data_IF_307208361795
#
_entry.id   IF_307208361795
#
_cell.length_a   1.000
_cell.length_b   1.000
_cell.length_c   1.000
_cell.angle_alpha   90.00
_cell.angle_beta   90.00
_cell.angle_gamma   90.00
#
_symmetry.space_group_name_H-M   'P 1'
#
loop_
_entity.id
_entity.type
_entity.pdbx_description
1 polymer ?
#
# COMPACT_ATOMS: atom_id res chain seq x y z
N UNK A 1 19.21 -4.94 0.77
CA UNK A 1 17.59 -5.15 0.89
C UNK A 1 17.69 -6.22 1.44
N UNK A 2 16.75 -6.37 2.44
CA UNK A 2 16.00 -7.88 2.57
C UNK A 2 14.99 -8.05 1.15
N UNK A 3 15.11 -9.35 0.35
CA UNK A 3 14.33 -9.39 -0.75
C UNK A 3 13.40 -10.56 -0.38
N UNK A 4 13.09 -10.49 1.02
CA UNK A 4 12.12 -11.67 1.43
C UNK A 4 10.95 -11.47 2.00
N UNK A 5 9.87 -11.93 1.61
CA UNK A 5 8.63 -11.93 2.32
C UNK A 5 7.35 -11.29 1.30
N UNK A 6 6.39 -10.98 1.77
CA UNK A 6 5.10 -10.63 0.94
C UNK A 6 5.33 -9.03 0.26
N UNK A 7 4.79 -8.76 -0.97
CA UNK A 7 5.14 -7.75 -1.85
C UNK A 7 3.48 -7.48 -2.09
N UNK A 8 3.26 -5.87 -2.38
CA UNK A 8 2.58 -5.76 -3.23
C UNK A 8 3.70 -4.72 -4.84
N UNK A 9 3.24 -5.24 -5.22
CA UNK A 9 3.63 -4.44 -7.10
C UNK A 9 2.55 -4.18 -7.50
N UNK A 10 3.08 -2.77 -8.28
CA UNK A 10 1.87 -2.24 -8.95
C UNK A 10 2.09 -0.49 -9.07
N UNK A 11 1.40 0.32 -10.11
CA UNK A 11 1.92 1.32 -10.21
C UNK A 11 1.77 2.45 -8.77
N UNK A 12 2.33 3.43 -8.54
CA UNK A 12 2.21 3.82 -7.00
C UNK A 12 1.11 5.30 -7.70
N UNK A 13 0.02 4.99 -6.43
CA UNK A 13 -1.11 6.34 -6.74
C UNK A 13 -0.68 7.52 -5.97
N UNK A 14 -0.10 6.97 -4.78
CA UNK A 14 0.24 8.08 -4.20
C UNK A 14 0.01 7.80 -2.67
N UNK A 15 0.10 9.02 -1.56
CA UNK A 15 -0.01 8.85 -0.25
C UNK A 15 -0.71 9.44 0.69
N UNK A 16 -2.20 9.26 1.12
CA UNK A 16 -2.72 10.34 1.46
C UNK A 16 -2.97 9.87 2.97
N UNK A 17 -3.44 10.94 3.98
CA UNK A 17 -3.97 10.80 5.33
C UNK A 17 -5.70 10.64 5.20
N UNK A 18 -5.94 9.72 6.11
CA UNK A 18 -7.68 9.44 5.81
C UNK A 18 -8.16 9.46 7.11
N UNK A 19 -9.13 10.21 7.63
CA UNK A 19 -9.93 10.87 8.87
C UNK A 19 -10.45 8.90 9.18
N UNK A 20 -10.18 8.84 10.70
CA UNK A 20 -10.59 7.79 11.01
C UNK A 20 -12.36 7.55 11.21
N UNK A 21 -13.01 6.80 11.06
CA UNK A 21 -14.67 6.91 11.00
C UNK A 21 -15.47 7.68 12.49
N UNK A 22 -14.26 7.31 13.38
CA UNK A 22 -14.63 6.99 14.73
C UNK A 22 -13.77 8.86 15.46
N UNK A 23 -13.82 9.62 14.48
CA UNK A 23 -13.26 10.82 14.77
C UNK A 23 -12.12 11.16 15.32
N UNK A 24 -11.17 9.93 16.32
CA UNK A 24 -10.23 10.22 16.88
C UNK A 24 -8.76 9.86 15.75
N UNK A 25 -7.97 10.74 14.95
CA UNK A 25 -6.77 10.41 14.41
C UNK A 25 -7.15 10.09 13.05
N UNK A 26 -6.00 9.65 12.19
CA UNK A 26 -5.77 9.26 10.79
C UNK A 26 -5.32 8.09 11.03
N UNK A 27 -5.93 7.35 9.61
CA UNK A 27 -5.08 6.81 9.26
C UNK A 27 -3.95 6.79 7.70
N UNK A 28 -2.71 6.65 7.86
CA UNK A 28 -1.60 6.84 6.83
C UNK A 28 -1.49 5.94 5.93
N UNK A 29 -1.98 6.02 4.16
CA UNK A 29 -2.56 5.11 3.46
C UNK A 29 -1.21 5.34 2.10
N UNK A 30 -0.97 4.39 1.89
CA UNK A 30 -0.24 4.62 0.14
C UNK A 30 -1.48 3.62 -0.70
N UNK A 31 -1.70 3.94 -1.69
CA UNK A 31 -2.61 3.59 -3.00
C UNK A 31 -1.23 2.77 -3.72
N UNK A 32 -1.46 1.45 -4.43
CA UNK A 32 -1.12 0.95 -5.83
C UNK A 32 -2.18 0.52 -6.12
N UNK A 33 -1.85 0.91 -7.01
CA UNK A 33 -2.96 0.31 -8.79
C UNK A 33 -2.42 -1.04 -9.22
N UNK A 34 -3.50 -1.97 -9.50
CA UNK A 34 -3.20 -3.26 -10.13
C UNK A 34 -3.78 -3.24 -11.71
N UNK A 35 -2.72 -3.62 -12.45
CA UNK A 35 -3.48 -3.39 -13.78
C UNK A 35 -4.31 -5.54 -13.44
N UNK A 36 -5.17 -5.85 -14.00
CA UNK A 36 -5.59 -7.05 -13.68
C UNK A 36 -6.26 -7.83 -14.75
N UNK A 37 -6.29 -8.69 -16.00
CA UNK A 37 -6.83 -9.47 -16.61
C UNK A 37 -8.85 -9.32 -16.69
N UNK A 38 -9.10 -8.84 -17.21
CA UNK A 38 -11.03 -8.68 -17.17
C UNK A 38 -11.37 -10.10 -17.62
N UNK A 39 -10.50 -10.78 -18.07
CA UNK A 39 -11.04 -12.48 -18.81
C UNK A 39 -11.15 -12.44 -20.26
N UNK A 40 -11.52 -10.80 -20.92
CA UNK A 40 -12.07 -10.91 -22.37
C UNK A 40 -11.06 -10.32 -23.38
N UNK A 41 -9.69 -10.27 -22.62
CA UNK A 41 -8.93 -9.70 -24.02
C UNK A 41 -8.42 -8.17 -23.15
N UNK A 42 -9.23 -7.68 -22.31
CA UNK A 42 -8.75 -6.45 -22.08
C UNK A 42 -8.08 -6.38 -20.39
N UNK A 43 -8.04 -5.31 -19.87
CA UNK A 43 -7.99 -4.94 -18.36
C UNK A 43 -8.64 -4.24 -17.75
N UNK A 44 -8.59 -4.57 -16.21
CA UNK A 44 -9.26 -3.73 -15.56
C UNK A 44 -8.31 -3.53 -13.97
N UNK A 45 -8.79 -1.64 -13.74
CA UNK A 45 -7.95 -1.39 -12.59
C UNK A 45 -8.28 -1.78 -11.24
N UNK A 46 -7.64 -2.03 -10.26
CA UNK A 46 -7.72 -2.73 -9.06
C UNK A 46 -7.10 -1.75 -8.15
N UNK A 47 -7.17 -1.41 -7.25
CA UNK A 47 -6.39 -0.66 -5.71
C UNK A 47 -6.39 -1.67 -4.73
N UNK A 48 -4.89 -1.31 -4.34
CA UNK A 48 -4.68 -2.26 -3.10
C UNK A 48 -4.58 -0.62 -1.81
N UNK A 49 -5.18 -0.67 -0.81
CA UNK A 49 -4.42 0.27 0.48
C UNK A 49 -3.57 -0.32 0.97
N UNK A 50 -2.35 0.14 1.41
CA UNK A 50 -1.02 -0.25 2.48
C UNK A 50 -1.47 0.78 3.32
N UNK A 51 -1.28 0.31 4.86
CA UNK A 51 -1.04 1.55 6.03
C UNK A 51 -0.10 1.61 6.26
N UNK A 52 0.46 2.53 6.21
CA UNK A 52 1.77 3.16 7.19
C UNK A 52 1.95 3.94 8.53
N UNK A 53 2.80 2.76 9.48
CA UNK A 53 2.95 3.66 10.92
C UNK A 53 3.21 4.57 10.72
N UNK A 54 3.32 5.30 12.30
CA UNK A 54 3.02 6.65 12.48
C UNK A 54 4.90 6.60 12.65
N UNK A 55 5.37 5.75 12.71
CA UNK A 55 7.08 5.95 12.84
C UNK A 55 7.56 6.63 11.36
N UNK A 56 7.01 5.38 10.10
CA UNK A 56 7.64 5.16 8.74
C UNK A 56 6.96 6.91 8.35
N UNK A 57 5.70 7.55 8.52
CA UNK A 57 5.57 8.78 8.44
C UNK A 57 6.46 9.62 8.86
N UNK A 58 6.54 9.67 10.39
CA UNK A 58 7.88 10.51 10.56
C UNK A 58 8.97 10.37 10.16
N UNK A 59 9.57 9.39 9.47
CA UNK A 59 10.85 8.98 9.15
C UNK A 59 10.49 9.16 7.27
N UNK A 60 9.52 10.01 6.90
CA UNK A 60 9.33 10.90 5.77
C UNK A 60 8.95 9.86 4.35
N UNK A 61 8.86 8.83 5.12
CA UNK A 61 8.42 7.71 3.99
C UNK A 61 6.77 8.47 3.17
N UNK A 62 5.85 9.44 3.40
CA UNK A 62 4.92 9.83 3.08
C UNK A 62 5.10 10.23 1.43
N UNK A 63 6.36 11.47 1.68
CA UNK A 63 6.95 12.33 0.75
C UNK A 63 7.56 11.18 -0.06
N UNK A 64 8.26 10.45 0.21
CA UNK A 64 9.21 9.11 -0.52
C UNK A 64 7.78 8.74 -1.46
N UNK A 65 7.25 8.20 -0.79
CA UNK A 65 5.67 7.68 -1.80
C UNK A 65 5.32 8.42 -2.98
N UNK A 66 5.37 9.72 -2.81
CA UNK A 66 4.60 10.44 -3.38
C UNK A 66 5.21 11.10 -4.95
N UNK A 67 6.45 10.61 -4.20
CA UNK A 67 8.16 11.42 -5.26
C UNK A 67 7.75 9.94 -6.23
N UNK A 68 6.78 8.62 -6.04
CA UNK A 68 7.24 7.94 -6.60
C UNK A 68 5.50 7.81 -7.49
N UNK A 69 5.00 8.46 -7.45
CA UNK A 69 3.59 8.59 -7.83
C UNK A 69 3.91 8.28 -9.60
N UNK A 70 2.91 7.78 -10.50
CA UNK A 70 2.71 7.14 -11.90
C UNK A 70 4.02 5.97 -12.22
N UNK A 71 4.99 5.97 -11.38
CA UNK A 71 5.90 4.74 -11.90
C UNK A 71 5.13 3.73 -10.77
N UNK A 72 6.11 2.31 -11.64
CA UNK A 72 6.13 0.94 -11.22
C UNK A 72 6.68 0.62 -9.68
N UNK A 73 6.42 0.33 -8.57
CA UNK A 73 6.88 0.03 -7.60
C UNK A 73 6.51 -1.26 -6.97
N UNK A 74 7.65 -1.82 -5.84
CA UNK A 74 7.63 -3.02 -5.45
C UNK A 74 7.34 -2.30 -3.76
N UNK A 75 6.20 -2.72 -2.90
CA UNK A 75 6.18 -2.34 -1.54
C UNK A 75 6.33 -3.70 -1.07
N UNK A 76 6.89 -3.81 -0.08
CA UNK A 76 7.10 -4.52 1.05
C UNK A 76 6.00 -4.97 2.30
N UNK A 77 5.32 -5.85 2.55
CA UNK A 77 4.28 -5.50 2.85
C UNK A 77 4.32 -6.83 4.36
N UNK A 78 3.64 -6.69 5.28
CA UNK A 78 3.00 -8.37 6.06
C UNK A 78 1.08 -7.48 6.15
N UNK A 79 0.51 -8.90 6.08
CA UNK A 79 -0.54 -8.82 6.05
C UNK A 79 -1.35 -9.10 7.36
N UNK A 80 -2.22 -8.33 8.16
CA UNK A 80 -3.20 -8.65 9.06
C UNK A 80 -4.52 -9.11 8.86
N UNK A 81 -4.92 -10.44 9.07
CA UNK A 81 -6.24 -11.15 9.01
C UNK A 81 -6.67 -10.00 10.04
N UNK A 82 -8.57 -9.93 10.13
CA UNK A 82 -9.39 -9.17 10.95
C UNK A 82 -10.56 -9.91 10.56
N UNK A 83 -11.45 -10.13 12.17
CA UNK A 83 -12.88 -10.21 12.20
C UNK A 83 -13.47 -9.84 12.91
N UNK A 84 -14.63 -9.04 12.69
CA UNK A 84 -15.40 -8.03 13.51
C UNK A 84 -16.73 -8.09 13.00
N UNK A 85 -17.52 -8.04 13.94
CA UNK A 85 -19.36 -8.03 13.78
C UNK A 85 -19.38 -9.05 12.43
N UNK A 86 -19.02 -9.97 11.82
CA UNK A 86 -19.31 -10.76 10.76
C UNK A 86 -19.06 -10.37 9.63
N UNK A 87 -18.18 -9.68 9.32
CA UNK A 87 -17.12 -9.34 8.17
C UNK A 87 -15.51 -9.71 8.95
N UNK A 88 -14.98 -10.34 7.60
CA UNK A 88 -13.75 -10.91 7.45
C UNK A 88 -13.06 -10.46 6.70
N UNK A 89 -11.97 -9.54 6.94
CA UNK A 89 -10.46 -8.44 5.71
C UNK A 89 -9.38 -8.95 6.63
N UNK A 90 -8.55 -8.33 5.54
CA UNK A 90 -7.27 -8.39 5.93
C UNK A 90 -6.73 -6.65 5.10
N UNK A 91 -5.72 -6.68 6.11
CA UNK A 91 -5.02 -5.80 5.86
C UNK A 91 -3.64 -5.43 5.56
N UNK A 92 -3.46 -4.60 4.47
CA UNK A 92 -1.65 -4.69 4.15
C UNK A 92 -1.22 -3.76 5.08
N UNK A 93 -0.40 -4.12 5.87
CA UNK A 93 0.89 -3.02 6.20
C UNK A 93 2.33 -2.85 6.02
N UNK A 94 2.71 -1.89 5.70
CA UNK A 94 4.11 -1.45 5.09
C UNK A 94 5.14 -2.40 6.09
N UNK A 95 5.67 -2.85 6.14
CA UNK A 95 6.85 -3.41 6.75
C UNK A 95 7.92 -2.26 7.29
N UNK A 96 8.13 -2.19 8.68
CA UNK A 96 8.84 -1.22 8.99
C UNK A 96 10.20 -1.34 8.85
N UNK A 97 11.52 -2.30 8.46
CA UNK A 97 12.69 -2.18 8.00
C UNK A 97 12.74 -2.52 6.75
N UNK A 98 11.68 -1.88 5.39
CA UNK A 98 11.68 -1.92 4.03
C UNK A 98 11.40 -0.77 3.37
N UNK A 99 11.88 -0.88 2.21
CA UNK A 99 11.92 0.46 1.61
C UNK A 99 10.68 0.13 0.11
N UNK A 100 10.22 1.63 -0.10
CA UNK A 100 9.51 1.30 -1.47
C UNK A 100 10.47 1.14 -2.37
N UNK A 101 10.75 0.36 -3.61
CA UNK A 101 11.82 0.47 -3.99
C UNK A 101 10.63 0.69 -6.08
N UNK A 102 11.49 1.19 -6.52
CA UNK A 102 10.98 1.60 -8.23
C UNK A 102 11.27 0.22 -8.49
N UNK A 103 10.63 -0.19 -9.39
CA UNK A 103 11.20 -1.14 -10.12
C UNK A 103 10.72 -0.20 -12.10
N UNK A 104 12.29 -0.66 -11.93
CA UNK A 104 12.88 -0.14 -13.82
C UNK A 104 12.51 -1.69 -14.46
N UNK A 105 11.92 -1.12 -15.65
CA UNK A 105 10.79 -1.68 -17.09
C UNK A 105 12.74 -1.89 -17.83
#
# INVERSE_FOLDING_TARGET
MANYGLFVKGKMLGARQRPKVNGQGYYNEIGVGLEIPDGFGGTKSDQVIIRVSQSLVNAGLMNQANSFVGKLVQIPVYVRAWSMEGRDGVTYNLSNDAAITEIKG
#
